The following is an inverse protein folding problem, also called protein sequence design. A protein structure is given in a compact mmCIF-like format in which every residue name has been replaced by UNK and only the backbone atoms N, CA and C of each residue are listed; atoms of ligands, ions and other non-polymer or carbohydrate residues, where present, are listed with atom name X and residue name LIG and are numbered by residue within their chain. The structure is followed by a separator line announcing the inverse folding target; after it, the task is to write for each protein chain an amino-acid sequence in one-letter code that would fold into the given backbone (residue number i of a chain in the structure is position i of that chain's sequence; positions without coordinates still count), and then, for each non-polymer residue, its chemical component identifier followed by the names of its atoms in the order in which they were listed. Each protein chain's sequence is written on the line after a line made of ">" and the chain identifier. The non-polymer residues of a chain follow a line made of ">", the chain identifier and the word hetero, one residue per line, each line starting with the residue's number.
data_IF_400475047084
#
_entry.id   IF_400475047084
#
_cell.length_a   1.000
_cell.length_b   1.000
_cell.length_c   1.000
_cell.angle_alpha   90.00
_cell.angle_beta   90.00
_cell.angle_gamma   90.00
#
_symmetry.space_group_name_H-M   'P 1'
#
loop_
_entity.id
_entity.type
_entity.pdbx_description
1 polymer ?
#
# COMPACT_ATOMS: atom_id res chain seq x y z
N UNK A 1 4.76 38.66 29.71
CA UNK A 1 3.59 39.02 30.24
C UNK A 1 2.31 38.70 29.87
N UNK A 2 1.86 38.09 31.25
CA UNK A 2 0.27 37.92 31.27
C UNK A 2 -0.19 36.51 30.56
N UNK A 3 0.15 36.04 31.30
CA UNK A 3 -1.25 34.39 31.28
C UNK A 3 -2.91 34.95 30.87
N UNK A 4 -3.21 34.47 30.49
CA UNK A 4 -4.53 33.79 31.16
C UNK A 4 -4.90 32.19 30.98
N UNK A 5 -4.91 31.92 32.42
CA UNK A 5 -5.92 30.46 32.33
C UNK A 5 -7.32 30.85 32.27
N UNK A 6 -8.43 29.79 31.93
CA UNK A 6 -9.69 29.84 32.17
C UNK A 6 -10.14 28.15 32.40
N UNK A 7 -10.36 28.07 34.13
CA UNK A 7 -10.98 27.11 34.79
C UNK A 7 -12.06 27.03 34.00
N UNK A 8 -12.40 25.76 33.71
CA UNK A 8 -14.17 25.86 33.91
C UNK A 8 -14.88 24.31 35.31
N UNK A 9 -15.94 24.84 36.15
CA UNK A 9 -15.70 24.02 36.67
C UNK A 9 -17.33 22.76 36.92
N UNK A 10 -16.43 22.13 37.85
CA UNK A 10 -17.33 20.72 38.48
C UNK A 10 -18.41 21.70 38.86
N UNK A 11 -19.27 20.75 38.53
CA UNK A 11 -21.08 20.83 39.54
C UNK A 11 -21.18 19.49 39.68
N UNK A 12 -21.13 19.14 40.91
CA UNK A 12 -21.89 17.73 41.48
C UNK A 12 -23.28 18.30 41.92
N UNK A 13 -23.99 17.86 41.58
CA UNK A 13 -25.96 18.14 42.59
C UNK A 13 -25.88 16.49 42.73
N UNK A 14 -25.70 16.32 44.38
CA UNK A 14 -26.20 14.89 44.87
C UNK A 14 -27.71 15.72 44.78
N UNK A 15 -28.90 14.89 45.09
CA UNK A 15 -29.82 14.55 45.89
C UNK A 15 -30.46 13.72 46.71
N UNK A 16 -30.23 13.76 48.01
CA UNK A 16 -31.08 12.59 48.84
C UNK A 16 -32.57 13.46 48.62
N UNK A 17 -33.38 12.63 49.12
CA UNK A 17 -34.54 12.89 49.39
C UNK A 17 -35.08 11.76 50.35
N UNK A 18 -35.34 11.85 51.53
CA UNK A 18 -35.42 11.09 52.59
C UNK A 18 -36.76 10.63 53.09
N UNK A 19 -37.51 9.83 53.46
CA UNK A 19 -38.99 9.05 53.82
C UNK A 19 -39.69 9.60 54.24
N UNK A 20 -40.88 9.71 53.88
CA UNK A 20 -42.20 9.74 54.41
C UNK A 20 -42.91 8.73 54.60
N UNK A 21 -43.52 7.66 55.72
CA UNK A 21 -44.53 6.66 55.82
C UNK A 21 -45.53 7.52 55.81
N UNK A 22 -46.76 6.99 55.42
CA UNK A 22 -48.01 7.32 55.73
C UNK A 22 -49.22 5.88 55.28
N UNK A 23 -49.54 5.31 56.11
CA UNK A 23 -49.96 3.72 55.50
C UNK A 23 -51.75 4.12 55.49
N UNK A 24 -52.26 3.28 54.74
CA UNK A 24 -53.95 2.89 54.75
C UNK A 24 -54.32 2.36 53.46
N UNK A 25 -54.60 1.26 53.82
CA UNK A 25 -55.72 -0.18 53.46
C UNK A 25 -55.72 0.00 51.91
N UNK A 26 -55.87 -1.36 51.21
CA UNK A 26 -56.95 -1.73 50.26
C UNK A 26 -57.47 -1.47 49.68
N UNK A 27 -56.90 -2.31 48.19
CA UNK A 27 -57.58 -2.24 47.34
C UNK A 27 -56.58 -3.54 46.38
N UNK A 28 -57.35 -5.14 46.31
CA UNK A 28 -56.97 -5.81 45.29
C UNK A 28 -56.91 -5.51 44.15
N UNK A 29 -55.88 -5.25 43.08
CA UNK A 29 -55.69 -5.10 41.65
C UNK A 29 -54.35 -5.97 41.87
N UNK A 30 -54.32 -7.55 41.04
CA UNK A 30 -53.69 -8.72 40.86
C UNK A 30 -52.83 -7.42 39.38
N UNK A 31 -51.69 -7.57 39.60
CA UNK A 31 -51.37 -6.99 38.46
C UNK A 31 -50.69 -8.46 38.14
N UNK A 32 -50.14 -8.41 36.52
CA UNK A 32 -49.96 -9.84 35.80
C UNK A 32 -48.80 -9.48 36.39
N UNK A 33 -47.94 -10.47 37.23
CA UNK A 33 -46.98 -11.41 36.72
C UNK A 33 -46.18 -10.88 35.70
N UNK A 34 -44.86 -10.09 35.64
CA UNK A 34 -44.51 -9.42 34.76
C UNK A 34 -43.04 -10.44 34.29
N UNK A 35 -43.40 -12.06 33.65
CA UNK A 35 -42.74 -12.68 33.22
C UNK A 35 -41.43 -12.50 32.71
N UNK A 36 -40.44 -12.09 33.77
CA UNK A 36 -39.10 -12.15 33.68
C UNK A 36 -39.17 -13.15 32.39
N UNK A 37 -39.18 -12.69 31.18
CA UNK A 37 -38.42 -13.38 30.12
C UNK A 37 -36.53 -13.58 30.68
N UNK A 38 -36.23 -14.36 31.18
CA UNK A 38 -34.69 -15.05 31.38
C UNK A 38 -34.59 -15.30 29.31
N UNK A 39 -33.83 -14.18 28.95
CA UNK A 39 -33.48 -14.30 27.72
C UNK A 39 -32.76 -15.77 28.02
N UNK A 40 -33.24 -16.67 27.25
CA UNK A 40 -32.00 -17.81 27.38
C UNK A 40 -31.14 -17.15 25.95
N UNK A 41 -29.91 -17.17 26.88
CA UNK A 41 -28.46 -17.27 25.83
C UNK A 41 -28.30 -18.38 25.48
N UNK A 42 -28.67 -18.67 24.39
CA UNK A 42 -28.63 -20.01 23.43
C UNK A 42 -26.97 -19.73 23.10
N UNK A 43 -26.46 -20.22 23.84
CA UNK A 43 -25.06 -20.35 23.08
C UNK A 43 -24.81 -21.28 21.74
N UNK A 44 -25.29 -20.94 20.40
CA UNK A 44 -25.31 -21.23 19.38
C UNK A 44 -23.77 -21.04 18.99
N UNK A 45 -22.92 -22.56 18.72
CA UNK A 45 -21.57 -22.51 18.63
C UNK A 45 -21.45 -21.69 17.29
N UNK A 46 -20.49 -21.21 16.71
CA UNK A 46 -20.32 -19.98 16.01
C UNK A 46 -19.57 -21.35 14.89
N UNK A 47 -19.90 -21.16 13.64
CA UNK A 47 -19.41 -22.23 12.31
C UNK A 47 -18.89 -21.28 11.80
N UNK A 48 -17.68 -21.48 10.91
CA UNK A 48 -16.98 -21.00 10.06
C UNK A 48 -17.08 -22.03 9.00
N UNK A 49 -16.93 -20.88 7.59
CA UNK A 49 -17.62 -21.61 6.76
C UNK A 49 -16.53 -20.95 5.49
N UNK A 50 -15.28 -21.48 4.77
CA UNK A 50 -14.87 -21.09 3.69
C UNK A 50 -15.77 -21.06 2.36
N UNK A 51 -16.02 -19.61 1.96
CA UNK A 51 -16.93 -19.56 0.83
C UNK A 51 -16.60 -19.13 -0.40
N UNK A 52 -15.26 -18.51 -0.63
CA UNK A 52 -14.34 -18.08 -1.34
C UNK A 52 -13.04 -18.20 -1.39
N UNK A 53 -11.90 -18.79 -2.84
CA UNK A 53 -10.43 -18.07 -2.43
C UNK A 53 -9.70 -19.15 -2.76
N UNK A 54 -8.39 -18.87 -1.92
CA UNK A 54 -7.31 -19.41 -2.26
C UNK A 54 -7.26 -20.79 -1.29
N UNK A 55 -7.64 -20.79 -0.44
CA UNK A 55 -8.01 -22.17 0.92
C UNK A 55 -9.60 -22.86 0.13
N UNK A 56 -9.00 -23.95 0.45
CA UNK A 56 -10.23 -24.74 0.01
C UNK A 56 -10.96 -25.24 1.48
N UNK A 57 -9.75 -26.05 2.43
CA UNK A 57 -10.79 -26.25 3.85
C UNK A 57 -9.96 -25.90 5.38
N UNK A 58 -10.74 -25.86 6.15
CA UNK A 58 -9.83 -25.40 7.71
C UNK A 58 -9.08 -26.60 7.84
N UNK A 59 -8.10 -26.68 9.07
CA UNK A 59 -7.41 -27.67 9.52
C UNK A 59 -8.18 -27.21 11.02
N UNK A 60 -7.97 -28.47 11.66
CA UNK A 60 -7.81 -28.24 13.12
C UNK A 60 -7.20 -27.80 14.20
N UNK A 61 -7.10 -26.98 14.92
CA UNK A 61 -6.59 -25.96 14.92
C UNK A 61 -5.80 -24.23 14.43
N UNK A 62 -6.58 -24.15 13.31
CA UNK A 62 -6.62 -23.07 12.55
C UNK A 62 -6.83 -22.21 13.47
N UNK A 63 -6.03 -21.06 13.93
CA UNK A 63 -6.44 -19.90 15.30
C UNK A 63 -7.40 -18.79 13.84
N UNK A 64 -8.35 -18.17 14.57
CA UNK A 64 -9.50 -17.49 13.76
C UNK A 64 -9.50 -16.49 14.75
N UNK A 65 -9.04 -15.14 14.13
CA UNK A 65 -9.92 -13.83 15.24
C UNK A 65 -11.23 -13.41 15.33
N UNK A 66 -11.84 -13.44 16.28
CA UNK A 66 -13.16 -12.79 16.50
C UNK A 66 -13.15 -11.34 16.98
N UNK A 67 -14.10 -10.72 16.32
CA UNK A 67 -14.20 -9.42 16.64
C UNK A 67 -15.58 -9.07 16.51
N UNK A 68 -15.87 -8.13 18.14
CA UNK A 68 -17.37 -7.95 18.29
C UNK A 68 -17.86 -7.03 19.15
N UNK A 69 -18.15 -5.54 19.01
CA UNK A 69 -17.97 -4.82 19.99
C UNK A 69 -16.85 -4.12 20.27
N UNK A 70 -15.94 -4.39 19.91
CA UNK A 70 -14.52 -3.69 20.58
C UNK A 70 -13.66 -5.09 21.28
N UNK A 71 -14.53 -6.06 21.39
CA UNK A 71 -14.05 -7.31 21.99
C UNK A 71 -13.06 -8.32 21.06
N UNK A 72 -12.03 -8.75 20.94
CA UNK A 72 -11.41 -9.69 20.26
C UNK A 72 -11.05 -11.09 21.35
N UNK A 73 -11.08 -12.16 20.48
CA UNK A 73 -11.23 -13.37 20.43
C UNK A 73 -10.43 -14.36 19.82
N UNK A 74 -9.29 -15.07 20.67
CA UNK A 74 -8.60 -16.12 19.19
C UNK A 74 -9.95 -17.45 19.56
N UNK A 75 -10.30 -17.51 18.44
CA UNK A 75 -10.92 -19.08 18.36
C UNK A 75 -10.46 -20.16 17.51
N UNK A 76 -10.34 -21.40 17.61
CA UNK A 76 -9.79 -22.47 16.95
C UNK A 76 -10.56 -23.13 16.37
N UNK A 77 -10.60 -23.55 14.62
CA UNK A 77 -11.33 -24.60 14.14
C UNK A 77 -10.92 -26.17 14.62
N UNK A 78 -12.18 -26.78 14.92
CA UNK A 78 -12.29 -27.66 15.87
C UNK A 78 -11.92 -28.70 15.11
N UNK A 79 -12.28 -28.94 13.59
CA UNK A 79 -12.21 -30.05 12.91
C UNK A 79 -11.75 -29.47 11.17
N UNK A 80 -11.50 -30.76 10.57
CA UNK A 80 -10.91 -30.33 8.88
C UNK A 80 -12.16 -30.30 8.11
N UNK A 81 -12.04 -29.36 6.94
CA UNK A 81 -13.09 -29.67 6.22
C UNK A 81 -13.62 -28.08 5.52
N UNK A 82 -14.60 -28.21 4.60
CA UNK A 82 -14.71 -26.56 4.13
C UNK A 82 -15.82 -25.90 5.11
N UNK A 83 -16.07 -26.72 6.22
CA UNK A 83 -16.59 -26.12 7.44
C UNK A 83 -16.05 -26.17 8.64
N UNK A 84 -16.07 -25.48 9.59
CA UNK A 84 -15.70 -26.01 10.74
C UNK A 84 -16.61 -25.09 12.29
N UNK A 85 -16.93 -25.81 13.15
CA UNK A 85 -16.92 -25.53 14.57
C UNK A 85 -16.37 -24.99 15.28
N UNK A 86 -16.45 -23.37 15.51
CA UNK A 86 -15.56 -22.68 16.55
C UNK A 86 -15.06 -22.63 17.73
N UNK A 87 -14.01 -23.02 18.29
CA UNK A 87 -14.04 -22.87 20.00
C UNK A 87 -13.80 -21.35 20.50
N UNK A 88 -14.40 -21.60 22.01
CA UNK A 88 -14.79 -20.30 22.51
C UNK A 88 -16.14 -19.52 21.55
N UNK A 89 -16.43 -18.56 22.92
CA UNK A 89 -17.83 -17.59 22.53
C UNK A 89 -17.42 -16.02 22.69
N UNK A 90 -18.28 -15.55 21.66
CA UNK A 90 -18.25 -14.26 21.93
C UNK A 90 -19.30 -13.80 22.17
N UNK A 91 -19.48 -13.19 23.33
CA UNK A 91 -21.18 -12.41 24.06
C UNK A 91 -21.03 -11.09 23.12
N UNK A 92 -22.68 -11.05 22.52
CA UNK A 92 -23.26 -10.07 22.41
C UNK A 92 -24.67 -10.64 21.06
N UNK A 93 -25.48 -9.38 20.68
CA UNK A 93 -25.98 -9.77 19.14
C UNK A 93 -25.57 -9.01 18.64
N UNK A 94 -25.24 -9.81 17.33
CA UNK A 94 -24.66 -9.62 16.00
C UNK A 94 -25.81 -8.71 15.09
N UNK A 95 -25.93 -7.61 15.13
CA UNK A 95 -26.64 -6.56 13.91
C UNK A 95 -25.61 -6.18 13.18
N UNK A 96 -26.73 -5.46 11.98
CA UNK A 96 -25.89 -4.95 10.99
C UNK A 96 -24.91 -3.36 11.25
N UNK A 97 -25.45 -2.88 12.19
CA UNK A 97 -24.51 -2.11 12.70
C UNK A 97 -23.32 -2.10 13.99
N UNK A 98 -23.49 -3.86 14.23
CA UNK A 98 -23.05 -3.82 14.93
C UNK A 98 -22.51 -5.85 14.99
N UNK A 99 -21.85 -5.95 13.49
CA UNK A 99 -21.71 -7.08 13.21
C UNK A 99 -20.62 -7.90 13.93
N UNK A 100 -20.65 -9.16 14.05
CA UNK A 100 -19.56 -10.29 14.19
C UNK A 100 -18.40 -10.26 13.17
N UNK A 101 -16.95 -9.64 13.24
CA UNK A 101 -15.70 -10.30 12.34
C UNK A 101 -15.36 -11.43 12.67
N UNK A 102 -14.70 -11.96 11.55
CA UNK A 102 -13.55 -13.31 11.57
C UNK A 102 -12.37 -12.65 10.90
N UNK A 103 -11.92 -13.04 11.33
CA UNK A 103 -10.06 -13.04 10.31
C UNK A 103 -9.26 -13.96 10.58
N UNK A 104 -8.67 -14.62 9.36
CA UNK A 104 -8.43 -15.59 9.19
C UNK A 104 -6.78 -15.75 8.22
N UNK A 105 -5.54 -15.81 8.62
CA UNK A 105 -5.14 -16.01 10.13
C UNK A 105 -4.83 -15.15 10.94
N UNK A 106 -5.33 -15.29 12.23
CA UNK A 106 -5.44 -14.86 13.59
C UNK A 106 -4.42 -13.86 13.64
N UNK A 107 -3.03 -14.15 13.00
CA UNK A 107 -1.72 -13.51 13.90
C UNK A 107 -2.18 -12.25 12.67
N UNK A 108 -2.54 -11.84 11.33
CA UNK A 108 -2.93 -10.55 10.39
C UNK A 108 -4.55 -9.89 10.84
N UNK A 109 -4.54 -10.34 11.74
CA UNK A 109 -5.87 -9.46 12.12
C UNK A 109 -5.09 -8.20 13.34
N UNK A 110 -6.33 -7.32 12.99
CA UNK A 110 -5.85 -5.84 13.47
C UNK A 110 -7.26 -5.35 14.38
N UNK A 111 -7.83 -5.10 15.16
CA UNK A 111 -8.71 -4.71 16.09
C UNK A 111 -8.77 -3.19 16.00
N UNK A 112 -9.77 -2.47 14.98
CA UNK A 112 -10.07 -1.21 15.63
C UNK A 112 -10.74 -0.49 16.51
N UNK A 113 -10.65 0.40 17.18
CA UNK A 113 -11.64 0.83 18.33
C UNK A 113 -12.80 1.41 17.65
N UNK A 114 -12.96 1.61 16.53
CA UNK A 114 -14.27 2.00 16.08
C UNK A 114 -14.90 1.21 14.78
N UNK A 115 -14.50 -0.46 15.00
CA UNK A 115 -15.59 -1.48 14.63
C UNK A 115 -14.95 -1.45 12.92
N UNK A 116 -14.29 -1.28 12.52
CA UNK A 116 -13.61 -1.23 11.22
C UNK A 116 -12.86 -2.27 10.96
N UNK A 117 -12.43 -3.07 10.40
CA UNK A 117 -11.72 -4.41 10.14
C UNK A 117 -10.28 -3.51 9.92
N UNK A 118 -9.48 -4.19 9.97
CA UNK A 118 -7.95 -4.10 9.67
C UNK A 118 -6.99 -5.55 9.64
N UNK A 119 -6.71 -6.01 8.60
CA UNK A 119 -5.41 -7.02 8.38
C UNK A 119 -4.26 -6.48 7.56
N UNK A 120 -3.10 -6.98 7.92
CA UNK A 120 -2.13 -7.00 7.06
C UNK A 120 -1.40 -8.32 6.37
N UNK A 121 -1.19 -7.90 5.21
CA UNK A 121 -0.97 -9.00 3.92
C UNK A 121 0.92 -8.77 4.37
N UNK A 122 1.53 -9.92 4.54
CA UNK A 122 2.70 -9.80 5.09
C UNK A 122 3.81 -9.55 3.57
N UNK A 123 5.14 -8.67 3.88
CA UNK A 123 5.48 -8.44 2.58
C UNK A 123 6.97 -9.58 2.71
N UNK A 124 6.92 -10.27 3.18
CA UNK A 124 7.30 -11.23 3.50
C UNK A 124 6.97 -12.51 4.08
N UNK A 125 7.52 -13.13 2.57
CA UNK A 125 6.79 -14.92 2.58
C UNK A 125 7.33 -15.76 2.70
N UNK A 126 7.16 -17.30 2.66
CA UNK A 126 7.86 -18.26 2.03
C UNK A 126 6.90 -19.39 1.53
N UNK A 127 7.85 -19.68 0.71
CA UNK A 127 7.13 -21.13 -0.13
C UNK A 127 7.05 -22.24 0.45
N UNK A 128 5.39 -22.70 0.11
CA UNK A 128 4.60 -24.17 0.39
C UNK A 128 4.49 -25.02 -0.53
N UNK A 129 5.04 -25.90 -0.65
CA UNK A 129 5.13 -27.04 -1.52
C UNK A 129 3.70 -27.62 -1.96
N UNK A 130 2.62 -27.19 -1.08
CA UNK A 130 0.98 -27.45 -0.92
C UNK A 130 -0.02 -26.76 -0.64
N UNK A 131 0.54 -25.12 -1.52
CA UNK A 131 -0.08 -23.86 -1.62
C UNK A 131 0.59 -22.78 -1.59
N UNK A 132 0.22 -21.88 -0.99
CA UNK A 132 0.27 -20.97 -0.48
C UNK A 132 0.85 -20.88 0.96
N UNK A 133 1.82 -19.81 1.10
CA UNK A 133 1.91 -19.53 2.93
C UNK A 133 0.88 -19.57 3.68
N UNK A 134 0.64 -20.42 5.02
CA UNK A 134 -0.01 -20.64 5.77
C UNK A 134 -0.29 -18.98 6.28
N UNK A 135 0.24 -18.18 6.21
CA UNK A 135 0.53 -17.00 7.01
C UNK A 135 0.20 -15.52 6.01
N UNK A 136 0.31 -15.80 5.23
CA UNK A 136 0.10 -14.71 3.72
C UNK A 136 -1.13 -14.63 3.20
N UNK A 137 -2.37 -15.71 3.10
CA UNK A 137 -3.21 -15.56 2.65
C UNK A 137 -4.36 -15.08 3.61
N UNK A 138 -5.08 -14.06 3.51
CA UNK A 138 -5.91 -13.15 4.64
C UNK A 138 -7.43 -13.63 3.98
N UNK A 139 -8.18 -14.60 4.58
CA UNK A 139 -9.74 -14.21 4.82
C UNK A 139 -10.14 -13.54 5.65
N UNK A 140 -11.28 -13.12 5.10
CA UNK A 140 -12.53 -12.35 7.00
C UNK A 140 -13.73 -13.01 6.03
N UNK A 141 -14.59 -12.34 7.32
CA UNK A 141 -15.88 -13.03 7.45
C UNK A 141 -16.66 -11.69 8.25
N UNK A 142 -17.88 -11.46 7.65
CA UNK A 142 -18.65 -10.37 7.93
C UNK A 142 -19.85 -11.04 8.60
N UNK A 143 -20.67 -10.92 9.77
CA UNK A 143 -22.19 -12.07 9.40
C UNK A 143 -23.06 -11.45 10.82
N UNK A 144 -24.28 -11.27 10.69
CA UNK A 144 -25.03 -11.10 11.73
C UNK A 144 -25.68 -12.02 12.43
N UNK A 145 -25.28 -13.46 11.85
CA UNK A 145 -25.72 -14.52 13.06
C UNK A 145 -24.93 -15.21 13.35
N UNK A 146 -24.92 -16.57 13.46
CA UNK A 146 -23.96 -17.69 14.05
C UNK A 146 -22.73 -18.71 12.88
N UNK A 147 -23.11 -17.75 11.69
CA UNK A 147 -21.93 -18.26 10.31
C UNK A 147 -21.12 -17.56 9.88
N UNK A 148 -19.96 -17.91 10.04
CA UNK A 148 -18.97 -16.77 9.24
C UNK A 148 -18.76 -17.54 8.31
N UNK A 149 -18.77 -16.90 6.86
CA UNK A 149 -18.72 -17.11 5.69
C UNK A 149 -17.01 -15.93 5.64
N UNK A 150 -16.44 -16.79 5.54
CA UNK A 150 -14.63 -16.38 5.20
C UNK A 150 -14.31 -16.19 3.64
N UNK A 151 -14.42 -15.10 2.94
CA UNK A 151 -13.54 -14.88 2.07
C UNK A 151 -12.40 -13.81 2.12
N UNK A 152 -11.48 -14.57 0.82
CA UNK A 152 -10.41 -14.21 0.54
C UNK A 152 -9.91 -12.68 0.61
N UNK A 153 -9.26 -11.87 1.29
CA UNK A 153 -9.03 -10.65 0.71
C UNK A 153 -7.67 -10.38 -0.52
N UNK A 154 -7.20 -11.22 -0.74
CA UNK A 154 -5.85 -11.49 -1.08
C UNK A 154 -6.10 -11.87 -2.88
N UNK A 155 -5.40 -11.50 -3.83
CA UNK A 155 -4.82 -12.19 -4.56
C UNK A 155 -3.49 -12.82 -5.03
N UNK A 156 -3.38 -13.12 -6.08
CA UNK A 156 -1.76 -13.71 -5.92
C UNK A 156 -1.01 -14.25 -7.23
N UNK A 157 0.17 -14.68 -7.50
CA UNK A 157 1.19 -14.97 -8.28
C UNK A 157 1.45 -16.23 -8.15
N UNK A 158 1.34 -17.40 -9.30
CA UNK A 158 1.73 -18.79 -9.43
C UNK A 158 2.67 -18.79 -9.61
N UNK A 159 4.09 -18.88 -9.35
CA UNK A 159 5.20 -19.42 -9.81
C UNK A 159 5.60 -21.05 -10.22
N UNK A 160 5.89 -21.40 -11.44
CA UNK A 160 6.89 -22.60 -11.43
C UNK A 160 8.26 -22.22 -12.21
N UNK A 161 9.14 -22.94 -11.70
CA UNK A 161 10.38 -23.24 -11.99
C UNK A 161 10.48 -24.45 -12.56
N UNK A 162 11.67 -24.04 -13.61
CA UNK A 162 11.68 -25.78 -14.64
C UNK A 162 13.50 -25.72 -14.28
N UNK A 163 13.91 -24.89 -13.71
CA UNK A 163 15.28 -25.18 -13.19
C UNK A 163 15.34 -25.18 -11.13
N UNK A 164 16.62 -25.93 -11.04
CA UNK A 164 16.66 -26.15 -9.32
C UNK A 164 17.81 -24.96 -8.97
N UNK A 165 18.18 -24.87 -7.72
CA UNK A 165 18.70 -24.08 -6.97
C UNK A 165 18.36 -22.73 -6.58
N UNK A 166 17.48 -22.01 -7.05
CA UNK A 166 16.96 -20.97 -6.66
C UNK A 166 16.35 -20.94 -5.12
N UNK A 167 16.93 -19.79 -4.60
CA UNK A 167 16.48 -20.15 -2.97
C UNK A 167 15.31 -18.92 -2.58
N UNK A 168 15.52 -17.89 -3.36
CA UNK A 168 14.81 -16.58 -3.29
C UNK A 168 14.02 -15.98 -4.10
N UNK A 169 13.52 -14.92 -4.11
CA UNK A 169 12.49 -13.93 -4.90
C UNK A 169 12.35 -13.03 -4.17
N UNK A 170 12.56 -11.79 -5.02
CA UNK A 170 11.97 -10.52 -4.80
C UNK A 170 10.65 -10.07 -5.69
N UNK A 171 9.67 -9.80 -5.93
CA UNK A 171 8.14 -9.80 -6.82
C UNK A 171 8.13 -7.86 -6.51
N UNK A 172 8.06 -7.31 -7.25
CA UNK A 172 8.16 -5.98 -7.20
C UNK A 172 7.10 -5.03 -8.32
N UNK A 173 6.24 -4.63 -7.68
CA UNK A 173 5.58 -4.00 -8.44
C UNK A 173 6.49 -2.76 -9.47
N UNK A 174 5.94 -2.58 -10.91
CA UNK A 174 6.91 -1.82 -11.45
C UNK A 174 6.47 -0.32 -11.31
N UNK A 175 5.60 0.17 -11.42
CA UNK A 175 5.02 1.42 -10.93
C UNK A 175 4.98 1.54 -9.41
N UNK A 176 5.03 0.55 -8.64
CA UNK A 176 5.26 0.41 -7.08
C UNK A 176 4.00 0.59 -6.12
N UNK A 177 2.86 0.08 -7.12
CA UNK A 177 2.03 -0.50 -6.30
C UNK A 177 1.76 -1.05 -5.28
N UNK A 178 0.95 -1.07 -4.48
CA UNK A 178 1.30 -1.51 -2.89
C UNK A 178 0.70 -3.23 -3.48
N UNK A 179 1.47 -4.13 -2.97
CA UNK A 179 1.87 -5.81 -3.46
C UNK A 179 1.15 -6.17 -2.06
N UNK A 180 1.97 -5.60 -1.09
CA UNK A 180 1.64 -5.51 0.84
C UNK A 180 1.15 -4.82 1.43
N UNK A 181 1.32 -4.97 2.88
CA UNK A 181 1.09 -4.09 3.77
C UNK A 181 -0.56 -4.60 4.79
N UNK A 182 -0.54 -3.41 5.66
CA UNK A 182 -1.75 -3.45 6.59
C UNK A 182 -2.99 -2.28 5.89
N UNK A 183 -4.43 -2.91 5.58
CA UNK A 183 -5.48 -2.30 5.05
C UNK A 183 -6.52 -2.41 5.69
N UNK A 184 -7.22 -1.50 5.81
CA UNK A 184 -8.80 -1.78 5.91
C UNK A 184 -9.76 -2.41 4.93
N UNK A 185 -10.70 -3.01 5.46
CA UNK A 185 -11.38 -4.06 4.48
C UNK A 185 -12.86 -3.47 4.70
N UNK A 186 -13.69 -3.03 3.79
CA UNK A 186 -14.91 -2.66 3.67
C UNK A 186 -16.03 -4.04 2.56
N UNK A 187 -16.99 -3.81 2.75
CA UNK A 187 -17.83 -5.20 2.27
C UNK A 187 -18.27 -4.13 0.96
N UNK A 188 -17.87 -4.45 -0.92
CA UNK A 188 -18.98 -4.17 -1.54
C UNK A 188 -20.56 -4.27 -1.45
N UNK A 189 -21.30 -3.90 -2.54
CA UNK A 189 -22.72 -4.05 -2.50
C UNK A 189 -23.01 -5.66 -2.77
N UNK A 190 -22.35 -6.27 -2.96
CA UNK A 190 -22.28 -7.59 -3.29
C UNK A 190 -22.17 -8.52 -1.51
N UNK A 191 -21.47 -7.86 -0.84
CA UNK A 191 -21.05 -8.56 0.79
C UNK A 191 -19.82 -9.06 0.21
N UNK A 192 -18.71 -8.86 -0.84
CA UNK A 192 -17.31 -8.87 -0.89
C UNK A 192 -16.58 -8.06 -0.20
N UNK A 193 -15.81 -8.54 0.56
CA UNK A 193 -14.17 -7.89 0.63
C UNK A 193 -13.54 -7.32 0.25
N UNK A 194 -13.27 -5.71 0.34
CA UNK A 194 -12.71 -5.40 -0.80
C UNK A 194 -11.61 -3.97 -0.18
N UNK A 195 -10.95 -3.31 -0.02
CA UNK A 195 -9.64 -3.07 0.65
C UNK A 195 -10.32 -1.48 0.24
N UNK A 196 -9.81 -0.45 1.18
CA UNK A 196 -10.39 0.58 1.94
C UNK A 196 -9.25 1.97 1.38
N UNK A 197 -8.39 1.21 2.97
CA UNK A 197 -7.60 2.28 3.27
C UNK A 197 -6.08 1.46 3.61
N UNK A 198 -5.25 2.12 2.99
CA UNK A 198 -3.85 1.47 3.17
C UNK A 198 -2.37 2.16 4.19
N UNK A 199 -1.87 1.78 4.80
CA UNK A 199 -0.91 1.98 5.87
C UNK A 199 0.38 0.56 5.43
N UNK A 200 1.28 1.07 5.58
CA UNK A 200 2.59 0.42 5.81
C UNK A 200 2.59 -0.60 4.26
N UNK A 201 2.51 0.02 3.27
CA UNK A 201 2.36 -0.31 1.68
C UNK A 201 3.59 -0.35 1.19
N UNK A 202 3.91 -1.94 0.99
CA UNK A 202 5.07 -2.59 0.11
C UNK A 202 5.03 -2.15 -1.25
N UNK A 203 5.71 -2.35 -2.10
CA UNK A 203 5.43 -2.61 -3.38
C UNK A 203 6.55 -3.41 -4.30
N UNK A 204 7.28 -4.47 -2.83
CA UNK A 204 7.87 -5.70 -3.10
C UNK A 204 7.58 -6.63 -1.80
N UNK A 205 7.60 -7.97 -2.47
CA UNK A 205 7.53 -8.85 -1.24
C UNK A 205 8.34 -9.75 -1.43
N UNK A 206 9.44 -9.78 -0.68
CA UNK A 206 10.34 -11.47 -0.63
C UNK A 206 9.70 -12.70 -0.14
N UNK A 207 10.17 -13.55 -1.20
CA UNK A 207 9.74 -15.38 -0.88
C UNK A 207 10.86 -15.65 -1.01
N UNK A 208 11.16 -16.22 0.26
CA UNK A 208 12.00 -17.49 0.55
C UNK A 208 11.20 -18.47 -0.02
N UNK A 209 12.46 -19.64 -0.26
CA UNK A 209 12.22 -20.95 -0.25
C UNK A 209 11.77 -21.88 0.80
N UNK A 210 11.02 -22.96 0.82
CA UNK A 210 10.48 -23.31 1.95
C UNK A 210 11.72 -24.18 2.94
N UNK A 211 12.99 -24.31 2.24
CA UNK A 211 14.10 -24.93 2.62
C UNK A 211 15.33 -24.48 2.04
N UNK A 212 16.43 -25.07 2.73
CA UNK A 212 17.72 -24.65 2.13
C UNK A 212 17.71 -25.50 0.85
N UNK A 213 17.55 -26.42 -0.16
CA UNK A 213 17.31 -26.81 -1.20
C UNK A 213 16.93 -26.11 -2.19
N UNK A 214 16.45 -24.72 -1.95
CA UNK A 214 15.71 -24.28 -2.56
C UNK A 214 13.96 -24.27 -3.16
N UNK A 215 13.72 -23.95 -3.84
CA UNK A 215 12.63 -24.71 -4.76
C UNK A 215 12.86 -25.39 -5.39
N UNK A 216 11.52 -26.27 -5.75
CA UNK A 216 11.35 -27.55 -6.45
C UNK A 216 11.21 -27.11 -7.86
N UNK A 217 11.69 -27.89 -8.54
CA UNK A 217 11.32 -27.93 -10.38
C UNK A 217 10.28 -28.49 -10.57
N UNK A 218 9.58 -27.46 -11.21
CA UNK A 218 8.17 -28.74 -11.85
C UNK A 218 7.21 -28.31 -10.80
N UNK A 219 7.10 -27.68 -9.74
CA UNK A 219 6.13 -27.56 -8.41
C UNK A 219 5.94 -26.20 -8.80
N UNK A 220 4.47 -25.59 -8.64
CA UNK A 220 3.72 -24.70 -8.52
C UNK A 220 4.22 -23.92 -6.72
N UNK A 221 4.25 -23.15 -6.95
CA UNK A 221 4.55 -21.84 -5.51
C UNK A 221 3.49 -20.64 -5.68
N UNK A 222 3.27 -20.24 -4.96
CA UNK A 222 2.10 -19.05 -4.51
C UNK A 222 2.61 -17.93 -3.55
N UNK A 223 2.74 -16.61 -4.45
CA UNK A 223 3.09 -15.43 -3.61
C UNK A 223 1.36 -14.81 -3.50
N UNK A 224 1.42 -14.36 -1.87
CA UNK A 224 -0.15 -14.08 -2.04
C UNK A 224 -0.01 -12.48 -1.78
N UNK A 225 -0.66 -11.47 -2.84
CA UNK A 225 -0.49 -10.06 -2.78
C UNK A 225 -1.80 -9.04 -2.71
N UNK A 226 -1.77 -7.80 -2.47
CA UNK A 226 -3.24 -7.67 -2.58
C UNK A 226 -3.83 -7.32 -4.47
N UNK A 227 -4.82 -7.34 -4.14
CA UNK A 227 -5.44 -7.36 -5.13
C UNK A 227 -5.46 -5.54 -5.96
N UNK A 228 -4.77 -5.97 -6.98
CA UNK A 228 -4.27 -4.63 -8.10
C UNK A 228 -4.20 -4.63 -9.24
N UNK A 229 -4.50 -3.45 -10.44
CA UNK A 229 -3.70 -3.39 -11.33
C UNK A 229 -2.46 -2.79 -11.46
N UNK A 230 -1.58 -3.61 -11.84
CA UNK A 230 -0.05 -3.29 -12.34
C UNK A 230 0.08 -3.03 -13.12
N UNK A 231 -0.10 -1.75 -13.81
CA UNK A 231 0.00 -0.97 -15.14
C UNK A 231 1.20 -0.94 -15.73
N UNK A 232 2.61 -1.05 -15.10
CA UNK A 232 3.83 -1.38 -15.42
C UNK A 232 4.39 -2.60 -15.39
N UNK A 233 3.51 -3.74 -15.02
CA UNK A 233 3.78 -5.00 -14.56
C UNK A 233 4.48 -5.04 -13.42
N UNK A 234 5.08 -6.69 -13.18
CA UNK A 234 6.29 -6.44 -12.52
C UNK A 234 7.42 -7.39 -12.37
N UNK A 235 8.56 -7.16 -11.73
CA UNK A 235 9.60 -7.48 -12.03
C UNK A 235 10.04 -8.69 -10.79
N UNK A 236 10.03 -9.99 -10.81
CA UNK A 236 10.64 -10.95 -10.76
C UNK A 236 12.30 -10.49 -10.38
N UNK A 237 13.25 -10.66 -9.19
CA UNK A 237 14.36 -11.17 -8.93
C UNK A 237 14.17 -12.05 -8.55
N UNK A 238 15.53 -13.45 -9.13
CA UNK A 238 15.41 -14.49 -9.17
C UNK A 238 16.61 -15.09 -8.29
N UNK A 239 16.72 -15.79 -7.45
CA UNK A 239 18.04 -15.42 -6.86
C UNK A 239 18.78 -17.29 -6.57
N UNK A 240 19.52 -17.26 -7.40
CA UNK A 240 20.41 -18.88 -7.52
C UNK A 240 21.81 -18.70 -7.72
N UNK A 241 22.15 -19.78 -6.19
CA UNK A 241 23.58 -19.66 -6.24
C UNK A 241 23.94 -18.16 -6.22
N UNK A 242 24.29 -17.69 -5.48
CA UNK A 242 24.32 -16.12 -5.44
C UNK A 242 24.30 -15.24 -6.48
N UNK A 243 23.83 -15.80 -7.35
CA UNK A 243 23.31 -14.77 -8.70
C UNK A 243 21.71 -14.84 -8.67
N UNK A 244 21.49 -13.46 -9.55
CA UNK A 244 20.50 -12.87 -9.74
C UNK A 244 19.62 -12.68 -10.97
N UNK A 245 18.88 -13.19 -11.73
CA UNK A 245 18.02 -13.17 -12.64
C UNK A 245 16.95 -12.21 -12.68
N UNK A 246 16.36 -11.18 -13.56
CA UNK A 246 15.36 -10.62 -13.56
C UNK A 246 14.12 -11.26 -14.81
N UNK A 247 13.31 -10.96 -14.12
CA UNK A 247 11.91 -11.14 -14.97
C UNK A 247 11.03 -10.15 -15.20
N UNK A 248 10.55 -9.83 -16.23
CA UNK A 248 9.61 -8.57 -16.17
C UNK A 248 8.62 -8.75 -17.16
N UNK A 249 7.30 -8.72 -16.54
CA UNK A 249 5.96 -8.92 -16.94
C UNK A 249 5.73 -7.84 -17.61
N UNK A 250 4.77 -7.76 -18.29
CA UNK A 250 3.55 -6.78 -19.13
C UNK A 250 2.56 -6.65 -17.92
N UNK A 251 1.21 -5.06 -18.31
CA UNK A 251 0.45 -4.94 -17.71
C UNK A 251 -0.44 -6.59 -17.08
N UNK A 252 -0.65 -6.51 -15.95
CA UNK A 252 -1.13 -7.72 -15.28
C UNK A 252 -2.46 -6.83 -13.93
N UNK A 253 -3.67 -7.51 -14.17
CA UNK A 253 -4.40 -7.47 -13.38
C UNK A 253 -4.49 -8.62 -12.01
N UNK A 254 -3.97 -8.47 -10.56
CA UNK A 254 -3.76 -9.42 -9.76
C UNK A 254 -5.76 -9.16 -9.33
N UNK A 255 -6.79 -10.15 -9.67
CA UNK A 255 -8.17 -10.16 -9.22
C UNK A 255 -8.33 -10.61 -7.58
N UNK A 256 -8.96 -10.52 -6.70
CA UNK A 256 -9.48 -10.74 -5.48
C UNK A 256 -9.82 -12.52 -5.60
N UNK A 257 -9.32 -13.27 -5.10
CA UNK A 257 -9.12 -14.71 -4.70
C UNK A 257 -8.96 -15.50 -6.40
N UNK A 258 -7.76 -14.47 -6.59
CA UNK A 258 -7.32 -15.18 -8.65
C UNK A 258 -6.23 -14.77 -7.73
N UNK A 259 -4.96 -15.90 -9.34
CA UNK A 259 -4.01 -15.74 -9.26
C UNK A 259 -3.52 -15.23 -10.89
N UNK A 260 -2.98 -14.65 -11.04
CA UNK A 260 -1.75 -14.96 -12.82
C UNK A 260 -0.74 -15.84 -12.45
N UNK A 261 -0.38 -16.60 -13.51
CA UNK A 261 0.76 -16.98 -13.90
C UNK A 261 1.73 -16.61 -14.87
N UNK A 262 2.76 -16.23 -14.71
CA UNK A 262 3.97 -15.77 -15.41
C UNK A 262 4.29 -16.92 -16.22
N UNK A 263 4.90 -16.30 -17.65
CA UNK A 263 5.12 -17.17 -18.63
C UNK A 263 6.01 -18.42 -18.17
N UNK A 264 6.25 -19.51 -18.81
CA UNK A 264 7.43 -20.54 -18.04
C UNK A 264 8.51 -19.75 -17.81
N UNK A 265 8.88 -19.70 -16.11
CA UNK A 265 10.31 -19.34 -16.18
C UNK A 265 11.72 -20.64 -16.11
N UNK A 266 11.77 -20.73 -17.27
CA UNK A 266 13.44 -21.49 -17.54
C UNK A 266 14.54 -20.77 -18.01
N UNK A 267 15.75 -21.39 -17.69
CA UNK A 267 16.83 -20.84 -17.20
C UNK A 267 17.43 -20.58 -18.58
N UNK A 268 16.74 -21.02 -19.74
CA UNK A 268 17.67 -20.20 -21.04
C UNK A 268 17.07 -19.39 -21.30
N UNK A 269 16.10 -18.45 -20.67
CA UNK A 269 15.72 -17.16 -20.97
C UNK A 269 15.83 -16.07 -19.96
N UNK A 270 16.98 -16.53 -18.96
CA UNK A 270 16.88 -15.61 -17.89
C UNK A 270 18.73 -15.81 -17.83
N UNK A 271 19.02 -14.32 -18.03
CA UNK A 271 20.49 -13.89 -17.82
C UNK A 271 21.11 -13.57 -16.18
N UNK A 272 21.70 -14.86 -15.13
CA UNK A 272 21.95 -14.74 -14.49
C UNK A 272 23.44 -14.25 -14.19
N UNK A 273 23.35 -13.40 -13.64
CA UNK A 273 24.58 -11.70 -13.50
C UNK A 273 24.98 -12.16 -11.90
N UNK A 274 25.72 -11.93 -11.26
CA UNK A 274 26.33 -12.18 -9.76
C UNK A 274 26.14 -10.00 -9.56
N UNK A 275 25.38 -10.04 -8.63
CA UNK A 275 24.91 -8.64 -8.09
C UNK A 275 25.48 -7.74 -7.40
N UNK A 276 27.11 -8.47 -7.06
CA UNK A 276 28.05 -7.77 -6.37
C UNK A 276 29.50 -8.17 -8.13
N UNK A 277 29.18 -8.00 -9.37
CA UNK A 277 29.88 -7.77 -10.26
C UNK A 277 30.20 -6.22 -10.43
N UNK A 278 31.68 -5.63 -10.19
CA UNK A 278 31.46 -4.16 -10.73
C UNK A 278 30.85 -4.48 -12.07
N UNK A 279 30.27 -3.07 -11.83
CA UNK A 279 29.39 -2.12 -13.18
C UNK A 279 30.81 -1.98 -14.26
N UNK A 280 30.45 -3.03 -15.22
CA UNK A 280 31.67 -2.32 -16.53
C UNK A 280 30.57 -0.93 -17.04
N UNK A 281 31.69 0.20 -16.92
CA UNK A 281 31.30 1.41 -17.24
C UNK A 281 30.43 1.64 -18.66
N UNK A 282 29.34 1.37 -18.60
CA UNK A 282 28.55 1.22 -19.94
C UNK A 282 28.25 2.68 -20.29
N UNK A 283 28.61 3.03 -21.12
CA UNK A 283 28.45 4.40 -21.74
C UNK A 283 27.24 5.10 -21.29
N UNK A 284 26.77 6.29 -20.71
CA UNK A 284 25.85 6.95 -20.78
C UNK A 284 24.59 6.56 -21.43
N UNK A 285 23.22 5.68 -21.11
CA UNK A 285 22.57 5.43 -21.86
C UNK A 285 22.03 6.48 -22.65
N UNK A 286 22.60 6.90 -24.37
CA UNK A 286 22.26 7.86 -24.67
C UNK A 286 20.44 7.69 -24.72
N UNK A 287 19.93 8.67 -24.86
CA UNK A 287 18.09 8.38 -24.71
C UNK A 287 18.16 7.66 -26.12
N UNK A 288 17.80 6.49 -25.35
CA UNK A 288 17.60 5.03 -26.57
C UNK A 288 16.62 5.73 -27.44
N UNK A 289 17.09 5.48 -28.89
CA UNK A 289 15.60 5.54 -29.87
C UNK A 289 14.49 5.67 -29.65
N UNK A 290 14.43 4.54 -29.02
CA UNK A 290 12.91 3.80 -28.75
C UNK A 290 12.25 4.95 -27.80
N UNK A 291 12.96 5.27 -26.41
CA UNK A 291 12.29 6.35 -25.98
C UNK A 291 12.19 7.62 -26.55
N UNK A 292 12.89 8.13 -27.26
CA UNK A 292 13.11 9.42 -27.56
C UNK A 292 11.58 9.53 -28.42
N UNK A 293 10.65 8.94 -28.97
CA UNK A 293 9.66 9.63 -29.77
C UNK A 293 8.23 9.31 -28.75
N UNK A 294 8.05 8.28 -27.54
CA UNK A 294 7.13 8.06 -26.93
C UNK A 294 6.74 9.29 -26.00
N UNK A 295 7.56 10.57 -25.93
CA UNK A 295 6.74 11.37 -25.19
C UNK A 295 5.71 12.59 -26.42
N UNK A 296 6.13 12.53 -27.68
CA UNK A 296 5.56 13.36 -28.76
C UNK A 296 4.34 12.24 -28.93
N UNK A 297 4.80 10.86 -28.55
CA UNK A 297 3.47 9.93 -29.77
C UNK A 297 2.61 10.32 -28.31
N UNK A 298 2.56 10.55 -26.59
CA UNK A 298 1.74 10.30 -26.18
C UNK A 298 1.03 12.33 -26.10
N UNK A 299 1.81 12.92 -26.52
CA UNK A 299 1.30 14.13 -26.43
C UNK A 299 0.72 14.74 -27.79
N UNK A 300 0.71 13.76 -28.96
CA UNK A 300 -0.28 14.14 -30.02
C UNK A 300 -1.41 13.07 -29.92
N UNK A 301 -1.35 11.99 -29.13
CA UNK A 301 -2.42 10.81 -28.80
C UNK A 301 -2.72 10.44 -27.29
N UNK A 302 -2.70 10.95 -26.30
CA UNK A 302 -3.07 11.34 -24.82
C UNK A 302 -4.05 10.15 -24.50
N UNK A 303 -3.71 8.80 -24.97
CA UNK A 303 -4.23 7.23 -24.11
C UNK A 303 -3.47 6.88 -23.62
N UNK A 304 -4.12 5.90 -21.87
CA UNK A 304 -3.79 5.22 -21.16
C UNK A 304 -2.47 4.30 -21.79
N UNK A 305 -2.72 3.71 -22.68
CA UNK A 305 -2.38 3.26 -23.67
C UNK A 305 -0.47 3.91 -23.68
N UNK A 306 -0.06 4.66 -24.05
CA UNK A 306 1.11 5.37 -24.55
C UNK A 306 1.41 6.12 -23.90
N UNK A 307 0.92 6.42 -22.20
CA UNK A 307 1.04 6.93 -20.93
C UNK A 307 1.99 5.51 -20.33
N UNK A 308 0.98 4.69 -20.67
CA UNK A 308 2.42 3.34 -19.81
C UNK A 308 3.43 3.22 -20.56
N UNK A 309 3.11 2.72 -21.93
CA UNK A 309 4.50 3.04 -22.70
C UNK A 309 5.54 3.82 -22.42
N UNK A 310 5.33 5.18 -22.46
CA UNK A 310 6.39 6.22 -21.76
C UNK A 310 6.96 5.83 -20.23
N UNK A 311 5.76 5.65 -19.25
CA UNK A 311 5.85 5.32 -18.01
C UNK A 311 7.14 4.07 -18.15
N UNK A 312 6.38 2.69 -18.54
CA UNK A 312 7.38 1.79 -18.39
C UNK A 312 9.12 1.82 -18.83
N UNK A 313 9.42 2.66 -20.04
CA UNK A 313 10.46 3.04 -20.42
C UNK A 313 11.41 3.54 -19.37
N UNK A 314 10.50 4.83 -19.23
CA UNK A 314 11.00 5.43 -17.67
C UNK A 314 11.75 4.86 -16.87
N UNK A 315 10.55 4.25 -16.46
CA UNK A 315 10.35 2.92 -15.36
C UNK A 315 11.77 2.25 -15.54
N UNK A 316 11.87 1.59 -16.20
CA UNK A 316 13.21 0.84 -16.93
C UNK A 316 14.68 1.44 -16.73
N UNK A 317 14.75 2.92 -16.94
CA UNK A 317 15.70 3.27 -16.58
C UNK A 317 16.14 3.96 -15.66
N UNK A 318 15.34 4.40 -14.91
CA UNK A 318 15.50 4.70 -13.65
C UNK A 318 15.94 3.33 -12.77
N UNK A 319 15.80 2.22 -12.51
CA UNK A 319 15.74 1.16 -12.46
C UNK A 319 16.95 0.95 -12.07
N UNK A 320 17.64 1.02 -13.84
CA UNK A 320 18.80 0.94 -14.51
C UNK A 320 20.23 1.95 -13.64
N UNK A 321 19.64 3.19 -12.97
CA UNK A 321 20.34 4.02 -12.44
C UNK A 321 20.35 3.93 -11.29
N UNK A 322 19.25 3.54 -10.46
CA UNK A 322 19.48 2.54 -9.21
C UNK A 322 20.41 1.33 -8.87
N UNK A 323 20.18 0.33 -9.49
CA UNK A 323 21.20 -0.53 -9.61
C UNK A 323 22.55 -0.32 -9.92
N UNK A 324 23.23 0.59 -10.94
CA UNK A 324 23.83 1.46 -10.88
C UNK A 324 24.97 2.10 -9.41
N UNK A 325 23.59 2.68 -8.69
CA UNK A 325 24.14 3.44 -7.82
C UNK A 325 24.26 2.15 -6.65
N UNK A 326 23.51 1.19 -6.23
CA UNK A 326 23.37 0.54 -5.15
C UNK A 326 24.41 -0.28 -5.56
N UNK A 327 25.18 -0.93 -7.02
CA UNK A 327 26.49 -1.21 -7.38
C UNK A 327 27.18 -0.76 -6.63
N UNK A 328 27.44 0.82 -6.82
CA UNK A 328 28.45 1.26 -6.39
C UNK A 328 28.75 1.39 -4.92
N UNK A 329 27.79 1.48 -4.34
CA UNK A 329 27.49 1.20 -2.54
C UNK A 329 28.05 0.22 -2.39
N UNK A 330 28.06 -0.73 -2.67
CA UNK A 330 28.21 -1.91 -2.57
C UNK A 330 30.18 -2.18 -2.86
N UNK A 331 30.22 -1.91 -3.72
CA UNK A 331 32.27 -1.70 -4.16
C UNK A 331 32.55 -0.35 -3.33
N UNK A 332 31.97 0.52 -2.61
CA UNK A 332 32.32 1.64 -1.62
C UNK A 332 32.90 0.56 -0.08
N UNK A 333 31.53 0.12 -0.27
CA UNK A 333 31.49 -1.17 1.21
C UNK A 333 32.89 -1.90 0.93
N UNK A 334 32.63 -2.74 0.08
CA UNK A 334 34.08 -3.72 0.09
C UNK A 334 35.43 -2.97 0.33
N UNK A 335 35.40 -1.87 -0.70
CA UNK A 335 36.87 -1.19 -0.62
C UNK A 335 37.23 -0.06 0.39
N UNK A 336 36.49 -0.44 2.33
CA UNK A 336 36.10 -0.20 3.59
C UNK A 336 36.49 1.54 3.34
N UNK A 337 35.55 1.71 2.57
CA UNK A 337 35.82 3.42 2.42
C UNK A 337 35.30 3.78 3.41
N UNK A 338 35.50 5.89 4.04
CA UNK A 338 35.12 5.94 5.08
C UNK A 338 34.27 5.93 5.41
N UNK A 339 33.17 5.80 6.74
CA UNK A 339 31.76 5.51 6.95
C UNK A 339 30.62 6.56 6.42
N UNK A 340 31.30 7.91 6.56
CA UNK A 340 30.54 8.65 6.01
C UNK A 340 30.22 8.76 4.44
N UNK A 341 30.83 8.71 3.70
CA UNK A 341 30.96 8.33 2.00
C UNK A 341 29.96 7.14 1.59
N UNK A 342 29.90 5.71 2.94
CA UNK A 342 29.00 4.68 2.74
C UNK A 342 27.63 5.16 3.03
N UNK A 343 27.67 6.11 4.15
CA UNK A 343 26.51 6.45 4.54
C UNK A 343 25.19 7.51 3.53
N UNK A 344 26.32 8.16 3.15
CA UNK A 344 25.86 8.97 2.33
C UNK A 344 25.29 8.54 1.25
N UNK A 345 26.21 7.56 0.25
CA UNK A 345 26.06 6.73 -0.61
C UNK A 345 24.32 5.57 -0.47
N UNK A 346 24.15 5.17 0.58
CA UNK A 346 23.23 4.30 1.02
C UNK A 346 21.76 5.54 1.35
N UNK A 347 21.89 6.64 2.08
CA UNK A 347 21.04 7.93 1.72
C UNK A 347 20.95 8.09 0.72
N UNK A 348 21.62 8.71 -0.43
CA UNK A 348 20.81 8.32 -1.90
C UNK A 348 20.32 7.41 -3.03
N UNK A 349 20.96 6.25 -2.33
CA UNK A 349 20.11 4.73 -2.88
C UNK A 349 18.57 4.88 -2.39
N UNK A 350 18.66 5.10 -1.04
CA UNK A 350 17.12 4.86 -0.50
C UNK A 350 16.12 6.33 -0.59
N UNK A 351 16.74 7.07 -0.85
CA UNK A 351 15.37 8.31 -1.15
C UNK A 351 15.25 7.82 -2.55
N UNK A 352 16.51 7.05 -3.49
CA UNK A 352 15.49 6.91 -4.79
C UNK A 352 15.41 5.61 -5.07
N UNK A 353 14.88 4.95 -4.20
CA UNK A 353 13.87 3.68 -4.25
C UNK A 353 12.73 4.13 -3.62
N UNK A 354 12.82 4.61 -2.30
CA UNK A 354 11.98 5.37 -1.79
C UNK A 354 10.67 6.37 -2.47
N UNK A 355 11.42 7.07 -3.36
CA UNK A 355 11.02 8.18 -3.54
C UNK A 355 10.15 8.15 -5.24
N UNK A 356 10.35 6.29 -5.80
CA UNK A 356 10.53 5.83 -7.01
C UNK A 356 9.77 6.62 -7.66
N UNK A 357 8.33 6.41 -7.69
CA UNK A 357 7.22 7.08 -8.34
C UNK A 357 7.01 8.24 -8.49
N UNK A 358 7.31 9.13 -7.07
CA UNK A 358 7.05 10.47 -7.48
C UNK A 358 8.92 11.10 -8.09
N UNK A 359 9.20 10.32 -8.58
CA UNK A 359 10.04 11.30 -9.14
C UNK A 359 9.99 10.32 -10.84
N UNK A 360 9.26 9.09 -10.85
CA UNK A 360 8.72 9.35 -12.55
C UNK A 360 7.92 10.07 -12.78
N UNK A 361 6.95 10.19 -11.79
CA UNK A 361 5.68 11.17 -12.52
C UNK A 361 5.99 12.48 -12.47
N UNK A 362 7.29 13.47 -12.14
CA UNK A 362 7.75 14.20 -11.84
C UNK A 362 8.49 14.48 -13.32
N UNK A 363 9.31 13.45 -13.58
CA UNK A 363 9.87 13.36 -14.99
C UNK A 363 8.95 13.10 -16.20
N UNK A 364 7.72 12.23 -16.07
CA UNK A 364 6.49 11.93 -16.98
C UNK A 364 6.10 13.69 -17.28
N UNK A 365 5.34 13.91 -16.15
CA UNK A 365 4.46 15.03 -16.68
C UNK A 365 5.91 16.55 -16.82
N UNK A 366 7.67 16.69 -16.52
CA UNK A 366 8.43 17.54 -17.09
C UNK A 366 8.16 16.67 -18.78
N UNK A 367 8.27 15.67 -19.42
CA UNK A 367 8.61 15.34 -20.98
C UNK A 367 7.44 15.39 -21.62
N UNK A 368 6.54 15.28 -21.05
CA UNK A 368 4.72 15.95 -21.77
C UNK A 368 4.32 17.37 -21.96
N UNK A 369 5.27 18.26 -20.84
CA UNK A 369 4.62 19.77 -20.87
C UNK A 369 5.71 20.34 -22.10
N UNK A 370 4.47 20.56 -22.84
CA UNK A 370 5.02 21.34 -24.54
C UNK A 370 5.78 22.62 -23.65
N UNK A 371 5.77 22.89 -23.30
CA UNK A 371 6.73 24.30 -22.67
C UNK A 371 8.31 23.90 -22.18
N UNK A 372 8.35 22.58 -22.38
CA UNK A 372 9.93 21.91 -22.79
C UNK A 372 10.68 22.01 -23.57
N UNK A 373 10.07 22.07 -24.95
CA UNK A 373 10.69 22.57 -26.17
C UNK A 373 10.87 23.76 -26.63
N UNK A 374 10.49 24.81 -26.06
CA UNK A 374 10.50 25.97 -25.73
C UNK A 374 11.11 26.77 -25.09
N UNK A 375 11.54 26.45 -23.61
CA UNK A 375 12.08 27.34 -22.48
C UNK A 375 12.02 26.28 -21.17
N UNK A 376 13.43 25.54 -21.20
CA UNK A 376 13.64 24.28 -20.25
C UNK A 376 13.39 25.54 -18.90
N UNK A 377 13.59 26.59 -18.70
CA UNK A 377 13.20 27.49 -17.01
C UNK A 377 11.72 27.41 -16.61
N UNK A 378 11.08 27.39 -17.95
CA UNK A 378 9.26 27.21 -17.55
C UNK A 378 8.82 25.63 -17.05
N UNK A 379 9.89 25.28 -16.79
CA UNK A 379 9.26 23.76 -16.37
C UNK A 379 8.93 23.31 -14.78
N UNK A 380 7.82 22.76 -14.38
CA UNK A 380 7.64 22.82 -13.09
C UNK A 380 7.91 21.34 -12.35
N UNK A 381 8.49 21.39 -11.27
CA UNK A 381 8.12 20.20 -10.84
C UNK A 381 6.82 20.16 -9.85
N UNK A 382 6.13 18.68 -9.54
CA UNK A 382 5.41 18.37 -8.97
C UNK A 382 5.95 18.42 -7.75
N UNK A 383 5.60 18.84 -5.75
CA UNK A 383 5.85 18.45 -4.69
C UNK A 383 4.91 17.66 -4.39
N UNK A 384 5.37 16.33 -3.85
CA UNK A 384 4.65 15.67 -3.23
C UNK A 384 4.76 16.13 -1.70
N UNK A 385 3.47 16.13 -0.84
CA UNK A 385 3.76 15.59 0.37
C UNK A 385 2.56 15.74 1.61
N UNK A 386 2.14 15.46 2.97
CA UNK A 386 1.02 14.92 3.34
C UNK A 386 0.55 16.41 3.34
N UNK A 387 1.13 17.88 3.29
CA UNK A 387 0.55 18.57 3.55
C UNK A 387 0.29 19.97 2.44
N UNK A 388 0.48 18.98 1.03
CA UNK A 388 0.15 20.29 -0.03
C UNK A 388 -0.03 19.18 -1.45
N UNK A 389 -0.78 18.24 -1.75
CA UNK A 389 -1.16 17.41 -2.66
C UNK A 389 -0.90 17.45 -3.66
N UNK A 390 -0.79 18.93 -4.31
CA UNK A 390 -0.84 19.63 -5.92
C UNK A 390 -0.12 21.21 -5.97
N UNK A 391 1.28 20.49 -5.11
CA UNK A 391 1.85 21.82 -5.19
C UNK A 391 2.91 21.61 -6.29
N UNK A 392 3.48 22.82 -6.78
CA UNK A 392 4.43 22.47 -7.65
C UNK A 392 5.50 23.92 -7.66
N UNK A 393 6.53 23.62 -7.48
CA UNK A 393 8.19 24.12 -7.43
C UNK A 393 8.44 24.69 -9.25
N UNK A 394 8.70 26.04 -9.68
CA UNK A 394 9.51 25.87 -11.07
C UNK A 394 11.02 25.30 -10.46
N UNK A 395 11.77 24.89 -11.59
CA UNK A 395 12.75 24.71 -12.09
C UNK A 395 14.07 25.45 -12.28
N UNK A 396 13.58 26.92 -11.93
CA UNK A 396 14.59 27.95 -11.73
C UNK A 396 13.97 28.75 -11.08
N UNK A 397 14.37 29.99 -10.38
CA UNK A 397 14.29 30.72 -9.51
C UNK A 397 12.94 32.23 -10.34
N UNK A 398 11.85 32.31 -9.86
CA UNK A 398 11.35 33.91 -10.73
C UNK A 398 12.29 34.66 -11.05
N UNK A 399 12.08 34.85 -12.31
CA UNK A 399 12.79 35.88 -12.87
C UNK A 399 12.27 37.78 -12.51
N UNK A 400 13.16 38.75 -12.38
CA UNK A 400 12.28 39.85 -12.28
C UNK A 400 11.31 40.30 -13.46
N UNK A 401 11.97 40.08 -14.98
CA UNK A 401 10.36 39.91 -15.92
C UNK A 401 9.46 39.57 -15.49
N UNK A 402 9.40 38.30 -14.85
CA UNK A 402 8.19 37.24 -14.79
C UNK A 402 7.24 37.84 -13.39
N UNK A 403 8.08 38.13 -12.26
CA UNK A 403 7.27 39.29 -11.37
C UNK A 403 6.78 40.49 -11.75
N UNK A 404 7.30 41.63 -12.98
CA UNK A 404 6.88 42.18 -13.19
C UNK A 404 5.78 42.20 -13.95
N UNK A 405 5.30 41.01 -14.50
CA UNK A 405 4.38 40.50 -15.52
C UNK A 405 2.85 40.35 -14.24
N UNK A 406 3.55 39.98 -12.97
CA UNK A 406 2.44 40.08 -11.97
C UNK A 406 1.97 41.26 -11.15
N UNK A 407 2.91 42.03 -10.78
CA UNK A 407 3.52 43.70 -10.16
C UNK A 407 3.82 44.97 -10.94
N UNK A 408 2.70 45.37 -11.44
CA UNK A 408 3.32 46.53 -12.78
C UNK A 408 4.28 47.46 -12.19
N UNK A 409 4.09 47.72 -10.93
CA UNK A 409 4.69 48.68 -10.05
C UNK A 409 6.62 48.16 -9.85
N UNK A 410 6.73 46.32 -9.68
CA UNK A 410 8.01 46.66 -9.76
C UNK A 410 8.85 46.82 -10.80
N UNK A 411 10.02 47.38 -9.93
CA UNK A 411 10.87 48.33 -11.08
C UNK A 411 12.04 47.57 -10.95
N UNK A 412 13.32 47.19 -11.95
CA UNK A 412 14.30 46.53 -11.98
C UNK A 412 15.13 46.93 -12.77
N UNK A 413 16.18 47.13 -12.91
CA UNK A 413 17.30 47.48 -13.74
C UNK A 413 17.94 47.07 -15.42
N UNK A 414 17.73 48.25 -16.34
CA UNK A 414 18.17 47.53 -17.23
C UNK A 414 19.26 46.13 -17.40
N UNK A 415 18.74 45.17 -18.26
CA UNK A 415 20.06 44.08 -18.48
C UNK A 415 19.75 43.08 -17.34
N UNK A 416 18.55 43.16 -15.96
CA UNK A 416 18.47 42.18 -14.91
C UNK A 416 16.98 41.66 -15.09
N UNK A 417 16.85 41.45 -16.59
CA UNK A 417 15.28 40.97 -16.93
C UNK A 417 15.32 39.55 -16.22
N UNK A 418 16.20 38.82 -16.34
CA UNK A 418 16.54 37.34 -16.23
C UNK A 418 17.46 37.12 -14.99
N UNK A 419 17.83 38.05 -14.11
CA UNK A 419 18.05 37.47 -12.71
C UNK A 419 16.72 37.44 -11.66
N UNK A 420 17.03 36.73 -11.17
CA UNK A 420 16.04 35.91 -9.70
C UNK A 420 15.53 37.14 -9.13
N UNK A 421 14.37 37.43 -8.96
CA UNK A 421 13.60 38.36 -8.37
C UNK A 421 13.81 38.57 -6.98
N UNK A 422 14.63 39.70 -6.08
CA UNK A 422 15.08 39.72 -4.69
C UNK A 422 14.40 40.75 -4.16
N UNK A 423 14.15 40.22 -2.65
CA UNK A 423 13.89 41.53 -1.37
C UNK A 423 12.03 41.56 -1.54
N UNK A 424 11.88 40.34 -2.48
CA UNK A 424 10.21 40.11 -1.76
C UNK A 424 9.91 39.67 -0.43
N UNK A 425 8.52 39.61 0.31
CA UNK A 425 8.27 39.07 1.29
C UNK A 425 7.49 37.63 0.84
N UNK A 426 7.32 37.37 2.33
CA UNK A 426 6.36 35.50 1.70
C UNK A 426 5.17 36.22 1.71
N UNK A 427 4.06 36.83 1.38
CA UNK A 427 3.12 37.31 1.43
C UNK A 427 3.15 37.86 0.12
N UNK A 428 3.98 38.56 -0.47
CA UNK A 428 4.24 38.94 -2.05
C UNK A 428 4.56 37.49 -2.62
N UNK A 429 5.71 36.79 -2.65
CA UNK A 429 5.85 35.59 -3.15
C UNK A 429 4.54 34.36 -3.04
N UNK A 430 3.40 34.40 -2.02
CA UNK A 430 2.07 33.86 -1.85
C UNK A 430 0.71 34.57 -3.08
N UNK A 431 1.15 35.59 -3.13
CA UNK A 431 0.38 36.40 -3.77
C UNK A 431 0.57 36.10 -5.19
N UNK A 432 1.91 36.12 -5.07
CA UNK A 432 2.37 35.82 -6.87
C UNK A 432 2.18 34.08 -7.42
N UNK A 433 2.37 33.42 -6.52
CA UNK A 433 2.24 31.69 -6.44
C UNK A 433 0.25 31.62 -6.68
N UNK A 434 -0.82 32.72 -5.95
CA UNK A 434 -2.34 32.59 -6.41
C UNK A 434 -2.02 33.02 -7.88
N UNK A 435 -1.78 33.88 -8.18
CA UNK A 435 -1.74 34.75 -8.85
C UNK A 435 -1.30 34.02 -10.33
N UNK A 436 -0.23 32.94 -10.59
CA UNK A 436 0.10 31.89 -11.70
C UNK A 436 -0.89 31.07 -11.65
N UNK A 437 -1.37 30.50 -10.40
CA UNK A 437 -2.87 29.26 -10.18
C UNK A 437 -3.85 29.78 -11.00
N UNK A 438 -4.20 31.09 -10.38
CA UNK A 438 -5.11 31.57 -11.30
C UNK A 438 -5.16 31.63 -13.08
N UNK A 439 -4.12 32.18 -13.43
CA UNK A 439 -3.63 31.85 -14.88
C UNK A 439 -3.80 30.38 -15.56
N UNK A 440 -3.33 29.70 -14.63
CA UNK A 440 -3.50 27.89 -14.99
C UNK A 440 -4.38 27.48 -15.16
N UNK A 441 -5.64 28.10 -14.76
CA UNK A 441 -7.19 27.37 -14.34
C UNK A 441 -8.23 28.84 -15.10
N UNK A 442 -7.36 29.49 -15.86
CA UNK A 442 -8.11 30.10 -17.37
C UNK A 442 -7.65 29.45 -18.46
N UNK A 443 -6.92 28.51 -18.49
CA UNK A 443 -6.79 28.03 -19.65
C UNK A 443 -6.91 26.69 -19.65
#
# INVERSE_FOLDING_TARGET
>A
MKKILKTFNLYCLSFLFLAAMNACQNDDVAFPDEEEQEQESISESLTAVISDGLYSNWREGDPIMLVHNGQTIIAEAQESGSSSILSGTIEGTFTDDNPLFGIYPADNGISSDNGSLTVTIPATQTGNENGYDEKSVVAVARTTSNSLNFQTVCGGIKLNFQMSGITGIELESVDGYALAGTVGIKWDEQGKPAVDKMKNAHSIITFSAPNESGFIPGKDYYISTLPCDVYGGYRLSIYKDGLVAHYFSVHQTIERAGYITPDDLVESELEFDDPDAPLVEEERPELDATTTPLPRQYQQNPTEDNKLALLNQMGLRYDKVVARKKAKLRELEREAKTPDLVAEMQGIVDEMVENRDIRLEQQFLRLIDPRNDENPKDAWMVLRGSSAPNAYIGYAPVTNAEYAAFKEEFVYNAGEENYPVVNITIAEATAYCDWLTAQDNAH
#
